data_IF_946072952433
#
_entry.id   IF_946072952433
#
_cell.length_a   1.000
_cell.length_b   1.000
_cell.length_c   1.000
_cell.angle_alpha   90.00
_cell.angle_beta   90.00
_cell.angle_gamma   90.00
#
_symmetry.space_group_name_H-M   'P 1'
#
loop_
_entity.id
_entity.type
_entity.pdbx_description
1 polymer ?
#
# COMPACT_ATOMS: atom_id res chain seq x y z
N UNK A 1 -14.53 -19.85 -26.87
CA UNK A 1 -14.11 -18.27 -26.56
C UNK A 1 -14.69 -18.37 -25.11
N UNK A 2 -14.85 -18.76 -23.99
CA UNK A 2 -16.03 -18.07 -23.00
C UNK A 2 -15.75 -16.63 -22.65
N UNK A 3 -16.66 -16.26 -22.35
CA UNK A 3 -16.54 -14.41 -22.33
C UNK A 3 -16.55 -14.60 -20.80
N UNK A 4 -15.55 -14.05 -20.19
CA UNK A 4 -15.33 -14.18 -18.81
C UNK A 4 -16.48 -12.70 -18.47
N UNK A 5 -16.87 -13.22 -17.40
CA UNK A 5 -18.33 -12.10 -16.91
C UNK A 5 -17.48 -11.31 -16.13
N UNK A 6 -18.38 -10.32 -16.36
CA UNK A 6 -17.26 -9.01 -15.89
C UNK A 6 -17.27 -8.61 -14.08
N UNK A 7 -17.62 -9.53 -13.51
CA UNK A 7 -17.37 -9.81 -12.15
C UNK A 7 -16.25 -10.35 -11.58
N UNK A 8 -15.62 -11.37 -12.81
CA UNK A 8 -14.27 -11.60 -12.71
C UNK A 8 -13.34 -10.94 -13.18
N UNK A 9 -13.58 -9.72 -14.00
CA UNK A 9 -12.51 -8.77 -14.74
C UNK A 9 -12.34 -8.09 -13.21
N UNK A 10 -13.40 -7.77 -12.63
CA UNK A 10 -13.67 -6.67 -11.91
C UNK A 10 -12.24 -6.71 -10.34
N UNK A 11 -12.73 -8.85 -10.48
CA UNK A 11 -12.03 -9.36 -8.96
C UNK A 11 -10.61 -8.68 -9.62
N UNK A 12 -10.09 -9.66 -10.95
CA UNK A 12 -8.79 -9.68 -11.36
C UNK A 12 -8.20 -8.43 -11.21
N UNK A 13 -8.69 -7.52 -11.41
CA UNK A 13 -8.17 -6.01 -11.74
C UNK A 13 -8.00 -5.58 -10.06
N UNK A 14 -9.17 -5.68 -9.35
CA UNK A 14 -8.61 -5.58 -7.71
C UNK A 14 -7.29 -6.34 -7.06
N UNK A 15 -7.30 -7.62 -7.63
CA UNK A 15 -6.04 -8.19 -6.98
C UNK A 15 -4.68 -8.28 -7.55
N UNK A 16 -4.70 -7.42 -8.45
CA UNK A 16 -3.78 -7.27 -9.51
C UNK A 16 -3.31 -5.82 -9.00
N UNK A 17 -4.37 -4.71 -8.91
CA UNK A 17 -3.74 -3.66 -8.58
C UNK A 17 -3.17 -3.65 -7.00
N UNK A 18 -3.78 -4.33 -5.90
CA UNK A 18 -3.56 -5.14 -4.72
C UNK A 18 -2.08 -5.56 -4.69
N UNK A 19 -2.16 -6.08 -5.17
CA UNK A 19 -0.37 -6.86 -5.29
C UNK A 19 0.43 -6.06 -5.92
N UNK A 20 0.28 -5.25 -6.70
CA UNK A 20 1.47 -3.65 -6.94
C UNK A 20 1.81 -2.75 -5.86
N UNK A 21 0.40 -2.20 -5.32
CA UNK A 21 0.47 -1.77 -4.17
C UNK A 21 1.37 -2.45 -3.07
N UNK A 22 0.82 -3.77 -2.79
CA UNK A 22 1.34 -4.30 -1.65
C UNK A 22 2.81 -4.47 -1.79
N UNK A 23 3.45 -4.98 -3.07
CA UNK A 23 5.17 -5.04 -3.73
C UNK A 23 5.65 -3.93 -3.32
N UNK A 24 4.94 -2.61 -3.82
CA UNK A 24 5.46 -1.39 -3.39
C UNK A 24 5.51 -1.38 -1.91
N UNK A 25 4.43 -1.21 -1.03
CA UNK A 25 4.71 -1.11 0.24
C UNK A 25 6.18 -1.81 0.81
N UNK A 26 6.14 -3.33 0.91
CA UNK A 26 7.11 -4.46 1.01
C UNK A 26 8.57 -3.58 0.83
N UNK A 27 8.73 -3.07 -0.37
CA UNK A 27 10.20 -2.20 -0.60
C UNK A 27 10.00 -1.00 -0.39
N UNK A 28 9.14 -0.12 0.18
CA UNK A 28 8.96 1.19 0.46
C UNK A 28 9.21 0.49 2.24
N UNK A 29 9.21 0.01 2.69
CA UNK A 29 8.85 -0.64 4.26
C UNK A 29 10.67 -0.77 4.63
N UNK A 30 11.00 -2.10 3.66
CA UNK A 30 12.56 -2.66 3.28
C UNK A 30 13.49 -0.97 3.65
N UNK A 31 12.94 0.02 2.56
CA UNK A 31 14.11 0.86 2.43
C UNK A 31 14.04 2.11 3.55
N UNK A 32 12.42 1.57 4.35
CA UNK A 32 12.81 2.70 5.33
C UNK A 32 13.49 2.08 6.88
N UNK A 33 13.28 0.40 6.81
CA UNK A 33 13.84 0.05 8.02
C UNK A 33 15.78 0.02 7.97
N UNK A 34 16.46 0.83 6.78
CA UNK A 34 17.56 0.53 6.41
C UNK A 34 18.16 1.87 7.17
N UNK A 35 16.97 2.50 7.66
CA UNK A 35 17.23 4.12 8.42
C UNK A 35 18.24 3.68 9.79
N UNK A 36 17.59 2.19 10.20
CA UNK A 36 18.30 2.25 11.31
C UNK A 36 19.34 1.60 11.62
N UNK A 37 20.03 1.25 10.84
CA UNK A 37 21.24 0.67 10.62
C UNK A 37 22.50 2.69 9.96
N UNK A 38 21.90 2.99 8.70
CA UNK A 38 22.38 4.43 8.29
C UNK A 38 21.42 5.17 7.51
N UNK A 39 21.31 6.47 8.00
CA UNK A 39 20.71 7.71 6.65
C UNK A 39 21.37 7.43 5.20
N UNK A 40 22.49 7.55 5.31
CA UNK A 40 23.35 7.83 4.01
C UNK A 40 22.41 6.46 3.17
N UNK A 41 23.03 5.20 3.92
CA UNK A 41 22.58 3.98 3.44
C UNK A 41 21.24 3.88 2.41
N UNK A 42 20.69 4.61 3.53
CA UNK A 42 18.95 4.09 2.91
C UNK A 42 18.93 5.60 1.96
N UNK A 43 19.18 6.69 1.76
CA UNK A 43 19.15 7.28 0.60
C UNK A 43 20.11 6.73 -0.50
N UNK A 44 21.08 6.13 -0.16
CA UNK A 44 21.76 5.25 -1.51
C UNK A 44 21.16 4.38 -2.08
N UNK A 45 20.33 3.69 -0.81
CA UNK A 45 19.36 2.53 -1.54
C UNK A 45 17.97 3.20 -2.07
N UNK A 46 17.42 3.77 -1.63
CA UNK A 46 16.34 4.58 -2.16
C UNK A 46 17.02 5.52 -3.38
N UNK A 47 17.66 5.94 -3.71
CA UNK A 47 18.05 6.69 -5.34
C UNK A 47 18.39 5.26 -6.40
N UNK A 48 19.38 4.51 -5.54
CA UNK A 48 19.76 3.28 -7.14
C UNK A 48 19.16 2.18 -7.45
N UNK A 49 17.94 1.46 -6.02
CA UNK A 49 17.18 0.41 -6.57
C UNK A 49 15.50 0.79 -6.61
N UNK A 50 15.41 1.82 -5.62
CA UNK A 50 13.97 2.06 -5.48
C UNK A 50 13.53 3.24 -6.81
N UNK A 51 14.08 4.14 -6.91
CA UNK A 51 13.73 5.37 -7.52
C UNK A 51 13.57 4.94 -8.82
N UNK A 52 14.75 3.89 -9.68
CA UNK A 52 14.40 3.82 -11.29
C UNK A 52 13.09 2.78 -11.11
N UNK A 53 12.80 1.99 -10.29
CA UNK A 53 11.71 1.27 -10.69
C UNK A 53 10.63 1.82 -10.60
N UNK A 54 10.21 3.00 -8.93
CA UNK A 54 8.98 3.38 -9.09
C UNK A 54 8.80 4.81 -9.28
N UNK A 55 9.89 5.53 -9.43
CA UNK A 55 9.67 6.73 -10.22
C UNK A 55 9.90 7.00 -11.41
N UNK A 56 10.22 6.00 -12.26
CA UNK A 56 10.40 6.14 -13.96
C UNK A 56 8.43 6.17 -14.05
N UNK A 57 7.96 6.82 -15.95
CA UNK A 57 7.13 7.00 -16.24
C UNK A 57 5.65 5.84 -15.88
N UNK A 58 6.65 4.74 -16.12
CA UNK A 58 5.77 3.53 -16.19
C UNK A 58 5.62 3.16 -14.83
N UNK A 59 6.39 2.92 -13.56
CA UNK A 59 6.65 2.77 -12.74
C UNK A 59 5.58 3.67 -11.73
N UNK A 60 5.26 5.15 -12.20
CA UNK A 60 4.33 5.86 -11.69
C UNK A 60 3.04 5.67 -12.24
N UNK A 61 2.83 5.46 -13.49
CA UNK A 61 1.48 4.93 -13.79
C UNK A 61 0.68 3.24 -12.74
N UNK A 62 1.82 3.04 -13.12
CA UNK A 62 1.45 1.22 -12.27
C UNK A 62 1.35 2.15 -10.74
N UNK A 63 1.92 2.63 -10.23
CA UNK A 63 1.37 2.95 -8.72
C UNK A 63 0.08 3.75 -8.38
N UNK A 64 0.46 4.49 -8.76
CA UNK A 64 -0.90 6.04 -9.02
C UNK A 64 -2.29 5.25 -9.42
N UNK A 65 -2.15 4.38 -10.70
CA UNK A 65 -3.36 3.98 -11.91
C UNK A 65 -3.83 3.03 -10.53
N UNK A 66 -2.57 1.52 -10.13
CA UNK A 66 -2.78 0.66 -8.84
C UNK A 66 -3.70 1.56 -8.01
N UNK A 67 -3.29 2.03 -7.41
CA UNK A 67 -4.05 2.75 -6.11
C UNK A 67 -5.34 3.64 -6.43
N UNK A 68 -6.10 4.05 -7.27
CA UNK A 68 -7.23 4.36 -8.29
C UNK A 68 -7.69 3.42 -8.36
N UNK A 69 -7.44 2.58 -9.05
CA UNK A 69 -8.29 1.32 -9.46
C UNK A 69 -8.65 0.53 -8.47
N UNK A 70 -7.50 0.34 -7.09
CA UNK A 70 -8.06 -0.67 -6.06
C UNK A 70 -9.24 -0.17 -5.31
N UNK A 71 -8.90 1.65 -4.64
CA UNK A 71 -9.52 2.57 -4.34
C UNK A 71 -10.73 2.72 -4.50
N UNK A 72 -11.01 2.62 -5.86
CA UNK A 72 -12.28 2.70 -6.58
C UNK A 72 -13.15 1.13 -6.11
N UNK A 73 -12.66 0.21 -6.81
CA UNK A 73 -13.15 -1.14 -6.30
C UNK A 73 -13.52 -1.21 -5.26
N UNK A 74 -12.14 -0.85 -4.35
CA UNK A 74 -12.82 -1.47 -2.85
C UNK A 74 -13.88 -0.97 -2.43
N UNK A 75 -14.15 0.90 -2.47
CA UNK A 75 -15.28 1.11 -2.13
C UNK A 75 -16.40 0.62 -2.83
N UNK A 76 -16.38 0.67 -4.44
CA UNK A 76 -17.51 0.17 -5.04
C UNK A 76 -17.84 -1.70 -4.68
N UNK A 77 -16.95 -2.41 -3.94
CA UNK A 77 -17.23 -3.35 -3.16
C UNK A 77 -17.80 -3.44 -1.58
N UNK A 78 -17.86 -2.43 -0.90
CA UNK A 78 -18.58 -1.74 0.18
C UNK A 78 -19.78 -1.45 -0.12
N UNK A 79 -20.05 -0.41 -1.11
CA UNK A 79 -21.40 0.11 -1.51
C UNK A 79 -22.20 -0.60 -1.84
N UNK A 80 -22.10 -1.75 -2.80
CA UNK A 80 -22.67 -2.79 -3.29
C UNK A 80 -23.28 -4.03 -1.92
N UNK A 81 -22.40 -4.02 -1.36
CA UNK A 81 -22.77 -4.81 -0.18
C UNK A 81 -24.02 -4.90 0.46
N UNK A 82 -24.67 -6.02 -0.14
CA UNK A 82 -26.53 -6.50 0.09
C UNK A 82 -26.33 -6.82 2.24
N UNK A 83 -25.30 -7.42 2.68
CA UNK A 83 -25.44 -7.56 4.31
C UNK A 83 -24.25 -7.16 5.06
N UNK A 84 -24.28 -6.48 6.08
CA UNK A 84 -22.68 -5.94 6.96
C UNK A 84 -22.55 -7.62 8.04
N UNK A 85 -23.63 -8.50 7.93
CA UNK A 85 -23.14 -9.46 9.01
C UNK A 85 -21.86 -10.36 8.68
N UNK A 86 -20.76 -10.13 9.01
CA UNK A 86 -19.75 -10.73 8.56
C UNK A 86 -18.17 -10.97 9.32
N UNK A 87 -17.54 -11.76 9.57
CA UNK A 87 -16.66 -12.76 10.35
C UNK A 87 -15.64 -11.10 10.40
N UNK A 88 -15.12 -11.21 11.59
CA UNK A 88 -14.06 -10.31 12.11
C UNK A 88 -13.24 -9.84 11.23
N UNK A 89 -12.45 -10.76 10.54
CA UNK A 89 -10.99 -11.09 9.19
C UNK A 89 -11.97 -9.75 7.79
N UNK A 90 -12.92 -9.99 7.82
CA UNK A 90 -13.78 -8.83 7.00
C UNK A 90 -14.34 -7.05 7.36
N UNK A 91 -14.25 -7.35 8.26
CA UNK A 91 -14.29 -6.08 9.16
C UNK A 91 -13.15 -5.76 9.17
N UNK A 92 -11.82 -5.78 9.53
CA UNK A 92 -10.37 -5.45 9.67
C UNK A 92 -10.05 -5.49 8.07
N UNK A 93 -10.92 -6.12 7.17
CA UNK A 93 -10.51 -5.80 5.73
C UNK A 93 -11.32 -4.65 5.16
N UNK A 94 -11.70 -4.48 5.82
CA UNK A 94 -12.59 -3.13 5.37
C UNK A 94 -12.40 -1.84 6.14
N UNK A 95 -11.97 -2.23 7.60
CA UNK A 95 -12.02 -1.34 8.19
C UNK A 95 -10.61 -0.18 8.46
N UNK A 96 -9.56 -1.38 8.28
CA UNK A 96 -7.87 -0.45 7.95
C UNK A 96 -7.61 0.19 6.56
N UNK A 97 -7.76 -0.41 5.88
CA UNK A 97 -7.39 0.38 4.54
C UNK A 97 -8.31 1.64 4.71
N UNK A 98 -9.82 1.78 5.40
CA UNK A 98 -9.93 3.13 5.14
C UNK A 98 -9.36 4.29 6.97
N UNK A 99 -9.04 3.58 7.84
CA UNK A 99 -8.22 4.34 8.77
C UNK A 99 -6.88 4.43 8.04
N UNK A 100 -6.34 3.85 7.43
CA UNK A 100 -5.44 4.02 6.83
C UNK A 100 -4.73 5.02 5.58
N UNK A 101 -5.89 5.18 4.76
CA UNK A 101 -6.18 6.09 4.04
C UNK A 101 -5.93 7.78 4.43
N UNK A 102 -6.39 7.95 4.94
CA UNK A 102 -6.43 9.43 6.03
C UNK A 102 -5.22 9.50 6.13
N UNK A 103 -4.25 8.83 6.64
CA UNK A 103 -2.80 8.96 7.35
C UNK A 103 -2.01 8.92 5.78
N UNK A 104 -2.18 8.02 4.86
CA UNK A 104 -1.95 7.81 3.44
C UNK A 104 -2.07 8.81 2.61
N UNK A 105 -3.03 9.78 2.68
CA UNK A 105 -3.24 10.79 1.78
C UNK A 105 -2.40 11.95 3.03
N UNK A 106 -2.24 12.47 3.83
CA UNK A 106 -1.72 13.19 4.53
C UNK A 106 -0.01 12.96 4.20
N UNK A 107 0.20 11.83 4.29
CA UNK A 107 1.77 11.03 3.92
C UNK A 107 2.44 11.83 2.11
N UNK A 108 1.17 11.33 1.49
CA UNK A 108 1.06 11.92 -0.09
C UNK A 108 1.63 13.05 -0.07
N UNK A 109 0.54 13.70 0.64
CA UNK A 109 0.79 15.52 0.54
C UNK A 109 1.75 16.13 1.10
N UNK A 110 2.51 15.38 2.11
CA UNK A 110 3.57 15.94 2.93
C UNK A 110 4.94 15.98 2.23
N UNK A 111 4.97 14.59 1.31
CA UNK A 111 5.73 14.13 0.32
C UNK A 111 5.87 15.27 -0.49
N UNK A 112 4.85 15.13 -1.31
CA UNK A 112 4.60 16.81 -2.47
C UNK A 112 4.59 17.36 -2.30
N UNK A 113 4.25 18.06 -1.05
CA UNK A 113 4.67 19.52 -0.91
C UNK A 113 6.25 19.89 -0.56
N UNK A 114 7.19 18.93 -0.04
CA UNK A 114 8.30 18.98 0.17
C UNK A 114 8.97 18.91 -0.98
N UNK A 115 8.69 17.97 -1.79
CA UNK A 115 9.67 18.00 -3.04
C UNK A 115 9.12 18.71 -4.13
N UNK A 116 8.03 19.13 -4.38
CA UNK A 116 7.45 19.82 -5.45
C UNK A 116 7.08 21.47 -5.00
N UNK A 117 6.82 21.87 -3.98
CA UNK A 117 6.29 23.14 -3.31
C UNK A 117 7.66 23.92 -2.98
N UNK A 118 8.40 23.28 -2.10
CA UNK A 118 9.71 23.80 -1.54
C UNK A 118 10.85 23.43 -2.04
N UNK A 119 10.69 22.59 -3.43
CA UNK A 119 12.07 22.18 -4.24
C UNK A 119 13.37 21.60 -3.37
N UNK A 120 12.35 21.31 -2.01
CA UNK A 120 13.30 19.93 -1.81
C UNK A 120 13.87 18.37 -1.81
N UNK A 121 14.97 18.07 -2.03
CA UNK A 121 15.20 16.29 -2.47
C UNK A 121 14.48 15.47 -1.47
N UNK A 122 14.08 14.59 -2.30
CA UNK A 122 13.62 13.59 -1.53
C UNK A 122 14.77 12.84 -0.80
N UNK A 123 14.79 13.03 0.38
CA UNK A 123 15.99 12.20 1.36
C UNK A 123 15.39 12.07 2.73
N UNK A 124 15.96 11.04 3.45
CA UNK A 124 15.87 10.77 5.14
C UNK A 124 16.77 11.89 5.52
N UNK A 125 17.65 12.55 5.09
CA UNK A 125 18.17 13.40 5.92
C UNK A 125 17.62 14.84 6.05
N UNK A 126 16.68 15.02 4.74
CA UNK A 126 15.62 16.45 5.18
C UNK A 126 14.97 16.15 5.83
N UNK A 127 14.28 14.31 5.45
CA UNK A 127 12.89 14.11 6.59
C UNK A 127 13.37 14.74 8.29
N UNK A 128 14.27 13.80 8.59
CA UNK A 128 14.93 14.05 9.66
C UNK A 128 14.73 15.30 10.24
N UNK A 129 15.86 16.48 9.65
CA UNK A 129 16.16 17.55 9.51
C UNK A 129 15.13 18.45 9.78
N UNK A 130 13.50 18.21 9.40
CA UNK A 130 12.35 18.68 9.14
C UNK A 130 11.72 18.10 11.08
N UNK A 131 12.05 17.00 11.33
CA UNK A 131 11.11 16.33 12.22
C UNK A 131 12.31 16.90 13.25
N UNK A 132 13.69 17.54 13.44
CA UNK A 132 14.77 17.96 14.71
C UNK A 132 13.81 19.68 14.97
N UNK A 133 12.90 19.98 14.36
CA UNK A 133 11.96 20.97 14.34
C UNK A 133 11.25 20.87 15.09
N UNK A 134 10.34 20.28 15.14
CA UNK A 134 9.07 20.15 15.87
C UNK A 134 9.12 20.12 17.32
N UNK A 135 8.55 20.49 18.09
CA UNK A 135 8.27 19.76 19.58
C UNK A 135 8.35 17.94 19.81
N UNK A 136 8.90 17.39 20.72
CA UNK A 136 9.48 15.94 20.83
C UNK A 136 7.72 15.57 21.03
N UNK A 137 6.99 15.98 21.70
CA UNK A 137 5.52 15.76 21.45
C UNK A 137 4.53 15.33 20.16
N UNK A 138 5.17 16.37 19.15
CA UNK A 138 4.40 16.23 18.09
C UNK A 138 5.30 14.65 16.97
N UNK A 139 6.69 14.74 17.56
CA UNK A 139 7.43 13.90 16.95
C UNK A 139 6.68 12.35 17.18
N UNK A 140 6.41 12.22 18.85
CA UNK A 140 6.04 11.06 19.10
C UNK A 140 4.45 10.91 18.32
N UNK A 141 4.23 11.99 18.37
CA UNK A 141 2.28 11.93 18.14
C UNK A 141 2.51 11.35 16.41
N UNK A 142 3.38 12.01 15.47
CA UNK A 142 3.76 11.11 14.61
C UNK A 142 4.10 10.04 14.15
N UNK A 143 5.02 9.55 15.23
CA UNK A 143 5.51 8.00 15.18
C UNK A 143 4.55 6.96 15.44
N UNK A 144 3.81 7.34 16.38
CA UNK A 144 2.33 6.46 16.62
C UNK A 144 1.56 6.42 15.41
N UNK A 145 0.85 7.54 14.81
CA UNK A 145 0.02 7.59 13.44
C UNK A 145 0.73 6.78 12.94
N UNK A 146 2.24 7.28 11.89
CA UNK A 146 2.95 6.39 11.08
C UNK A 146 3.18 4.32 11.78
N UNK A 147 3.07 4.44 12.32
CA UNK A 147 3.34 3.17 13.11
C UNK A 147 1.60 2.35 12.89
N UNK A 148 0.86 2.95 13.41
CA UNK A 148 -0.33 2.35 12.93
C UNK A 148 -0.64 2.44 11.73
N UNK A 149 -0.88 3.43 10.76
CA UNK A 149 -0.80 3.07 9.13
C UNK A 149 -0.36 2.18 8.67
N UNK A 150 1.28 2.01 8.95
CA UNK A 150 1.65 0.49 8.39
C UNK A 150 1.21 -0.38 9.12
N UNK A 151 0.60 -1.00 10.37
CA UNK A 151 0.20 -1.78 11.21
C UNK A 151 -1.39 -1.86 10.20
N UNK A 152 -2.23 -0.80 9.64
CA UNK A 152 -3.39 -1.27 9.04
C UNK A 152 -2.96 -1.95 7.38
N UNK A 153 -2.16 -0.79 7.34
CA UNK A 153 -2.06 -1.27 5.19
C UNK A 153 -1.32 -2.60 5.97
N UNK A 154 -0.16 -3.23 6.42
CA UNK A 154 0.51 -4.30 6.40
C UNK A 154 -0.75 -5.69 6.51
N UNK A 155 -1.22 -5.45 7.65
CA UNK A 155 -2.38 -6.41 8.03
C UNK A 155 -3.45 -6.42 7.12
N UNK A 156 -4.06 -5.57 6.43
CA UNK A 156 -4.96 -5.24 5.23
C UNK A 156 -3.94 -6.15 4.34
N UNK A 157 -3.15 -5.84 4.09
CA UNK A 157 -2.48 -6.51 2.61
C UNK A 157 -2.52 -7.90 2.90
N UNK A 158 -1.83 -8.61 4.08
CA UNK A 158 -1.30 -9.87 4.40
C UNK A 158 -3.16 -10.51 4.27
N UNK A 159 -3.68 -9.78 4.80
CA UNK A 159 -5.03 -10.96 4.81
C UNK A 159 -6.09 -10.67 3.16
N UNK A 160 -5.35 -10.09 2.37
CA UNK A 160 -5.65 -9.81 0.84
C UNK A 160 -5.11 -11.20 0.30
N UNK A 161 -3.67 -11.29 0.43
CA UNK A 161 -2.84 -11.92 -0.35
C UNK A 161 -3.00 -13.49 0.49
N UNK A 162 -3.41 -13.65 1.58
CA UNK A 162 -3.78 -14.87 2.27
C UNK A 162 -5.40 -15.52 2.02
N UNK A 163 -6.17 -15.00 1.61
CA UNK A 163 -7.53 -15.16 0.78
C UNK A 163 -7.67 -14.85 -0.57
N UNK A 164 -6.27 -14.81 -1.33
CA UNK A 164 -6.19 -14.82 -2.88
C UNK A 164 -5.45 -15.99 -2.85
N UNK A 165 -4.58 -16.72 -1.73
CA UNK A 165 -4.11 -17.57 -2.24
C UNK A 165 -4.77 -19.06 -1.62
N UNK A 166 -5.64 -19.18 -0.81
CA UNK A 166 -6.76 -19.80 -0.37
C UNK A 166 -7.58 -20.14 -1.73
N UNK A 167 -8.33 -19.25 -2.54
CA UNK A 167 -8.39 -19.43 -3.67
C UNK A 167 -7.91 -19.83 -5.09
N UNK A 168 -6.81 -19.63 -5.11
CA UNK A 168 -6.23 -20.57 -5.91
C UNK A 168 -5.97 -21.75 -5.59
N UNK A 169 -5.69 -22.29 -4.69
CA UNK A 169 -5.49 -23.63 -3.72
C UNK A 169 -6.48 -24.78 -4.24
N UNK A 170 -8.03 -24.06 -3.93
CA UNK A 170 -9.29 -24.32 -3.76
C UNK A 170 -9.38 -24.75 -5.67
N UNK A 171 -9.11 -24.01 -6.54
CA UNK A 171 -8.94 -23.48 -8.13
C UNK A 171 -8.05 -24.92 -8.54
N UNK A 172 -7.24 -24.91 -7.96
CA UNK A 172 -6.12 -26.15 -8.50
C UNK A 172 -6.46 -27.95 -7.65
N UNK A 173 -7.44 -28.03 -6.63
CA UNK A 173 -7.91 -29.36 -6.21
C UNK A 173 -8.85 -29.68 -6.57
N UNK A 174 -9.46 -28.45 -7.52
CA UNK A 174 -10.71 -28.55 -8.53
C UNK A 174 -10.47 -29.52 -9.65
N UNK A 175 -9.27 -29.11 -10.65
CA UNK A 175 -8.59 -29.14 -11.47
C UNK A 175 -8.06 -30.27 -11.70
N UNK A 176 -7.16 -30.75 -10.09
CA UNK A 176 -6.27 -32.17 -10.10
C UNK A 176 -6.96 -33.32 -9.73
N UNK A 177 -8.40 -33.35 -9.54
CA UNK A 177 -9.56 -34.68 -9.91
C UNK A 177 -10.12 -35.17 -11.34
N UNK A 178 -9.64 -34.52 -12.37
CA UNK A 178 -9.61 -34.65 -13.52
C UNK A 178 -8.40 -35.81 -14.37
N UNK A 179 -7.25 -35.48 -14.12
CA UNK A 179 -6.13 -36.03 -14.33
C UNK A 179 -5.69 -37.40 -13.41
#
# INVERSE_FOLDING_TARGET
MVREDFSTIIRKIRIISGSILFAYVIMHLLNHSINIFSIDLADAVRSSYFHPVWQNPVGLVLLYGSFVAHMILGFSSILTRKSFKMKAKDWIQIIFPVLALLFLLQHIAASFAITKIFGGEESYSLLFAVMNTDPPSEIIIGAILFSLMTIFIWVHGVIGLDSYLKQQAVHHNKFGFYL
#
